data_IF_122090946094
#
_entry.id   IF_122090946094
#
_cell.length_a   1.000
_cell.length_b   1.000
_cell.length_c   1.000
_cell.angle_alpha   90.00
_cell.angle_beta   90.00
_cell.angle_gamma   90.00
#
_symmetry.space_group_name_H-M   'P 1'
#
loop_
_entity.id
_entity.type
_entity.pdbx_description
1 polymer ?
#
# COMPACT_ATOMS: atom_id res chain seq x y z
N UNK A 1 8.71 -4.20 15.66
CA UNK A 1 7.16 -5.20 15.81
C UNK A 1 7.10 -5.63 14.84
N UNK A 2 6.44 -6.63 15.08
CA UNK A 2 6.44 -8.28 14.64
C UNK A 2 5.10 -8.68 13.72
N UNK A 3 4.57 -8.72 13.00
CA UNK A 3 3.05 -9.03 12.03
C UNK A 3 3.57 -10.05 11.56
N UNK A 4 2.78 -11.05 11.36
CA UNK A 4 2.14 -12.38 10.71
C UNK A 4 0.43 -12.06 10.32
N UNK A 5 0.62 -12.48 8.99
CA UNK A 5 -0.50 -12.69 8.02
C UNK A 5 -0.58 -14.37 7.60
N UNK A 6 -1.34 -15.18 8.43
CA UNK A 6 -1.32 -16.51 8.32
C UNK A 6 -3.06 -16.82 7.53
N UNK A 7 -2.47 -18.28 6.60
CA UNK A 7 -3.78 -18.71 6.63
C UNK A 7 -4.77 -17.76 4.95
N UNK A 8 -3.45 -17.58 4.35
CA UNK A 8 -3.93 -16.66 3.19
C UNK A 8 -3.34 -17.21 1.96
N UNK A 9 -4.05 -17.31 0.42
CA UNK A 9 -3.14 -17.34 -0.82
C UNK A 9 -2.67 -16.32 -0.94
N UNK A 10 -0.96 -16.52 -0.83
CA UNK A 10 -0.12 -15.16 -0.89
C UNK A 10 0.39 -15.38 -2.26
N UNK A 11 0.55 -14.23 -2.29
CA UNK A 11 1.33 -14.25 -4.28
C UNK A 11 2.84 -13.66 -3.85
N UNK A 12 3.14 -14.55 -4.31
CA UNK A 12 4.79 -14.32 -4.86
C UNK A 12 5.77 -14.04 -5.65
N UNK A 13 6.79 -13.79 -6.50
CA UNK A 13 7.23 -13.52 -8.11
C UNK A 13 7.32 -14.93 -8.55
N UNK A 14 7.40 -16.18 -7.74
CA UNK A 14 7.12 -17.75 -8.53
C UNK A 14 5.90 -18.29 -8.73
N UNK A 15 4.73 -17.24 -8.21
CA UNK A 15 3.87 -17.58 -8.19
C UNK A 15 2.53 -17.55 -6.54
N UNK A 16 1.65 -18.50 -6.51
CA UNK A 16 0.48 -18.16 -5.50
C UNK A 16 0.93 -19.85 -4.62
N UNK A 17 1.29 -19.30 -3.50
CA UNK A 17 1.44 -20.20 -1.98
C UNK A 17 0.11 -20.43 -1.47
N UNK A 18 -0.52 -21.40 -1.47
CA UNK A 18 -1.89 -22.00 -0.84
C UNK A 18 -1.65 -22.06 1.00
N UNK A 19 -2.66 -21.96 1.65
CA UNK A 19 -2.17 -21.81 3.10
C UNK A 19 -0.94 -21.17 3.29
N UNK A 20 -0.21 -20.09 3.24
CA UNK A 20 0.66 -19.72 3.29
C UNK A 20 1.04 -18.12 4.21
N UNK A 21 2.10 -17.93 4.62
CA UNK A 21 1.88 -16.66 5.44
C UNK A 21 3.29 -15.59 5.07
N UNK A 22 2.77 -14.45 5.38
CA UNK A 22 3.93 -13.27 5.65
C UNK A 22 4.15 -13.33 7.13
N UNK A 23 5.49 -12.66 7.07
CA UNK A 23 6.42 -12.40 8.41
C UNK A 23 6.46 -10.69 8.23
N UNK A 24 6.12 -9.62 8.31
CA UNK A 24 6.54 -8.34 8.38
C UNK A 24 7.40 -7.60 9.69
N UNK A 25 8.48 -7.82 9.49
CA UNK A 25 9.31 -6.83 10.55
C UNK A 25 9.35 -5.28 10.88
N UNK A 26 9.08 -4.50 11.58
CA UNK A 26 8.47 -3.20 10.92
C UNK A 26 7.56 -2.80 9.96
N UNK A 27 8.47 -2.50 8.71
CA UNK A 27 7.81 -2.09 7.47
C UNK A 27 8.72 -2.69 6.32
N UNK A 28 9.23 -4.06 6.41
CA UNK A 28 9.65 -4.92 5.64
C UNK A 28 9.01 -6.40 5.96
N UNK A 29 8.89 -7.04 4.84
CA UNK A 29 8.76 -8.30 4.88
C UNK A 29 9.98 -9.25 4.71
N UNK A 30 9.64 -9.69 6.12
CA UNK A 30 10.65 -10.94 6.82
C UNK A 30 10.90 -12.20 6.33
N UNK A 31 9.81 -12.68 6.21
CA UNK A 31 9.58 -13.91 5.60
C UNK A 31 8.29 -14.00 5.05
N UNK A 32 8.14 -14.90 4.12
CA UNK A 32 7.18 -15.73 3.63
C UNK A 32 7.47 -17.36 3.59
N UNK A 33 6.21 -17.69 3.56
CA UNK A 33 6.50 -19.17 4.16
C UNK A 33 5.13 -20.02 3.49
N UNK A 34 5.23 -21.32 2.95
CA UNK A 34 4.59 -22.50 3.41
C UNK A 34 3.96 -22.66 3.75
N UNK A 35 3.60 -22.08 5.33
CA UNK A 35 3.01 -22.72 6.10
C UNK A 35 2.13 -21.55 6.56
N UNK A 36 1.15 -22.20 7.21
CA UNK A 36 -0.33 -21.32 7.54
C UNK A 36 0.29 -21.31 9.45
N UNK A 37 1.07 -22.32 9.71
CA UNK A 37 0.91 -21.83 11.23
C UNK A 37 1.43 -20.67 11.58
N UNK A 38 0.53 -20.08 12.86
CA UNK A 38 0.76 -19.22 13.91
C UNK A 38 1.87 -19.82 14.64
N UNK A 39 2.89 -18.50 14.72
CA UNK A 39 4.29 -18.19 15.11
C UNK A 39 4.02 -17.79 16.10
N UNK A 40 5.12 -17.84 17.23
CA UNK A 40 4.88 -17.55 18.72
C UNK A 40 5.62 -15.95 18.47
N UNK A 41 5.57 -15.56 19.46
CA UNK A 41 6.36 -14.37 19.74
C UNK A 41 5.95 -13.27 18.70
N UNK A 42 4.48 -13.17 18.10
CA UNK A 42 4.29 -11.85 16.81
C UNK A 42 3.83 -11.40 17.99
N UNK A 43 4.00 -9.75 17.44
CA UNK A 43 3.27 -8.79 18.09
C UNK A 43 1.40 -8.58 17.90
N UNK A 44 1.42 -9.06 16.43
CA UNK A 44 0.18 -8.97 15.78
C UNK A 44 0.30 -10.00 14.91
N UNK A 45 -1.38 -11.06 14.93
CA UNK A 45 -1.51 -11.97 14.31
C UNK A 45 -2.58 -11.95 13.15
N UNK A 46 -2.87 -11.91 11.81
CA UNK A 46 -4.05 -11.30 11.02
C UNK A 46 -4.22 -12.59 10.34
N UNK A 47 -5.39 -13.42 11.03
CA UNK A 47 -6.09 -14.25 9.46
C UNK A 47 -6.29 -14.06 8.59
N UNK A 48 -6.09 -14.26 7.50
CA UNK A 48 -6.44 -14.03 6.35
C UNK A 48 -7.38 -14.66 5.41
N UNK A 49 -7.73 -15.74 6.45
CA UNK A 49 -9.03 -16.37 5.80
C UNK A 49 -9.33 -16.93 4.84
N UNK A 50 -8.34 -17.81 4.11
CA UNK A 50 -8.13 -18.37 2.60
C UNK A 50 -8.38 -17.09 1.95
N UNK A 51 -8.04 -15.83 2.26
CA UNK A 51 -8.37 -14.72 1.27
C UNK A 51 -6.96 -14.13 0.37
N UNK A 52 -6.72 -13.75 -0.41
CA UNK A 52 -5.61 -13.34 -1.22
C UNK A 52 -4.82 -11.92 -0.58
N UNK A 53 -3.85 -12.86 -0.09
CA UNK A 53 -2.50 -11.75 0.42
C UNK A 53 -1.51 -11.10 -0.53
N UNK A 54 -1.53 -10.16 -1.03
CA UNK A 54 -0.48 -9.39 -1.96
C UNK A 54 -0.38 -8.09 -1.69
N UNK A 55 1.02 -8.03 -2.36
CA UNK A 55 1.47 -6.59 -2.38
C UNK A 55 1.08 -5.63 -2.07
N UNK A 56 0.68 -4.77 -1.91
CA UNK A 56 0.08 -3.52 -1.95
C UNK A 56 0.65 -2.68 -3.51
N UNK A 57 -0.89 -2.42 -4.04
CA UNK A 57 -0.77 -1.68 -6.08
C UNK A 57 0.11 -0.37 -5.61
N UNK A 58 0.73 -0.37 -6.54
CA UNK A 58 1.36 0.70 -7.01
C UNK A 58 0.73 1.63 -8.46
N UNK A 59 0.49 2.71 -8.22
CA UNK A 59 -0.05 3.52 -8.80
C UNK A 59 0.34 4.45 -9.66
N UNK A 60 0.89 4.21 -11.01
CA UNK A 60 1.96 4.77 -11.79
C UNK A 60 1.20 6.24 -12.09
N UNK A 61 -0.07 6.19 -12.53
CA UNK A 61 -0.52 7.52 -12.89
C UNK A 61 -2.22 7.66 -12.19
N UNK A 62 -2.04 8.89 -11.48
CA UNK A 62 -3.25 9.07 -10.35
C UNK A 62 -3.49 10.76 -10.36
N UNK A 63 -3.90 10.97 -10.64
CA UNK A 63 -4.62 12.81 -10.74
C UNK A 63 -4.92 13.20 -9.47
N UNK A 64 -5.74 12.52 -8.63
CA UNK A 64 -6.49 12.66 -7.55
C UNK A 64 -7.22 11.55 -7.08
N UNK A 65 -8.17 11.70 -5.87
CA UNK A 65 -9.17 10.60 -5.66
C UNK A 65 -9.77 11.12 -3.84
N UNK A 66 -11.08 10.86 -3.79
CA UNK A 66 -11.63 11.03 -2.71
C UNK A 66 -12.52 12.40 -2.78
N UNK A 67 -12.40 13.10 -4.00
CA UNK A 67 -12.70 14.17 -4.58
C UNK A 67 -11.90 15.25 -4.74
N UNK A 68 -10.55 15.24 -4.45
CA UNK A 68 -9.64 15.89 -4.28
C UNK A 68 -8.73 15.90 -5.27
N UNK A 69 -7.63 16.70 -5.75
CA UNK A 69 -6.76 16.63 -7.15
C UNK A 69 -5.40 17.36 -6.84
N UNK A 70 -4.10 16.57 -7.34
CA UNK A 70 -3.31 16.67 -6.86
C UNK A 70 -2.69 18.59 -7.02
N UNK A 71 -3.91 19.19 -8.20
CA UNK A 71 -3.56 20.13 -8.52
C UNK A 71 -3.93 21.71 -7.62
N UNK A 72 -4.54 20.90 -6.32
CA UNK A 72 -5.34 21.97 -6.05
C UNK A 72 -3.62 22.49 -4.65
N UNK A 73 -2.49 21.68 -4.53
CA UNK A 73 -1.63 21.86 -3.84
C UNK A 73 -1.53 22.17 -2.56
N UNK A 74 -2.20 21.44 -2.01
CA UNK A 74 -2.60 21.13 -0.25
C UNK A 74 -2.44 20.36 -0.23
N UNK A 75 -2.09 20.28 1.15
CA UNK A 75 -1.44 19.15 2.30
C UNK A 75 -2.87 17.83 2.61
N UNK A 76 -3.72 18.83 2.82
CA UNK A 76 -5.25 18.11 3.25
C UNK A 76 -5.69 17.24 1.47
N UNK A 77 -5.61 17.78 0.41
CA UNK A 77 -6.02 17.39 -0.85
C UNK A 77 -5.03 15.93 -0.72
N UNK A 78 -3.75 16.18 -0.78
CA UNK A 78 -2.73 14.92 -0.84
C UNK A 78 -3.04 14.16 0.35
N UNK A 79 -3.04 14.08 1.59
CA UNK A 79 -3.63 13.07 2.16
C UNK A 79 -4.81 12.40 1.69
N UNK A 80 -6.03 13.30 1.40
CA UNK A 80 -7.11 12.66 1.67
C UNK A 80 -7.33 11.81 -0.22
N UNK A 81 -6.22 12.57 -0.75
CA UNK A 81 -6.11 11.52 -2.35
C UNK A 81 -5.40 9.87 -1.49
N UNK A 82 -4.00 9.91 -0.44
CA UNK A 82 -3.64 8.66 -0.36
C UNK A 82 -3.86 8.06 0.58
N UNK A 83 -5.01 8.72 1.44
CA UNK A 83 -5.96 7.77 2.33
C UNK A 83 -6.78 7.21 1.69
N UNK A 84 -7.67 7.39 0.75
CA UNK A 84 -8.66 7.12 -0.44
C UNK A 84 -7.82 6.25 -1.04
N UNK A 85 -6.79 6.23 -1.75
CA UNK A 85 -6.10 4.47 -2.73
C UNK A 85 -5.53 4.28 -1.71
N UNK A 86 -5.31 4.11 -0.62
CA UNK A 86 -4.67 3.61 0.73
C UNK A 86 -5.75 2.42 0.93
N UNK A 87 -7.05 3.11 1.00
CA UNK A 87 -7.85 2.19 1.78
C UNK A 87 -8.70 0.95 0.67
N UNK A 88 -8.23 0.83 -0.32
CA UNK A 88 -8.19 0.20 -2.14
C UNK A 88 -7.17 -0.30 -1.58
N UNK A 89 -6.11 -0.52 -1.14
CA UNK A 89 -4.62 -1.48 -1.36
C UNK A 89 -3.74 -0.52 -2.61
N UNK A 90 -3.66 0.64 -2.60
CA UNK A 90 -2.26 0.89 -3.09
C UNK A 90 -1.68 1.56 -2.31
N UNK A 91 -0.51 1.22 -2.26
CA UNK A 91 0.72 1.66 -0.96
C UNK A 91 1.82 2.61 -1.45
N UNK A 92 1.84 2.92 -3.13
CA UNK A 92 2.61 4.48 -3.35
C UNK A 92 1.80 4.76 -4.77
N UNK A 93 1.88 6.13 -4.56
CA UNK A 93 1.40 6.59 -5.59
C UNK A 93 2.06 7.33 -6.44
N UNK A 94 2.26 7.60 -7.75
CA UNK A 94 2.74 8.16 -8.77
C UNK A 94 1.66 9.55 -9.13
N UNK A 95 1.60 11.14 -7.97
CA UNK A 95 0.97 12.09 -8.80
C UNK A 95 1.41 12.15 -10.59
N UNK A 96 0.16 12.78 -10.48
CA UNK A 96 0.06 12.96 -12.30
C UNK A 96 -0.60 14.18 -11.98
N UNK A 97 0.04 15.25 -12.83
CA UNK A 97 -0.60 16.57 -12.81
C UNK A 97 -0.95 16.41 -14.25
N UNK A 98 -2.04 17.15 -14.54
CA UNK A 98 -2.45 17.88 -15.85
C UNK A 98 -1.58 19.00 -16.50
N UNK A 99 -2.15 19.75 -17.43
CA UNK A 99 -1.33 20.66 -18.24
C UNK A 99 -1.87 22.02 -17.18
N UNK A 100 -0.86 22.28 -16.36
CA UNK A 100 -1.31 23.84 -15.68
C UNK A 100 0.02 24.67 -15.82
N UNK A 101 -0.24 25.92 -15.19
CA UNK A 101 1.01 26.71 -15.30
C UNK A 101 1.96 25.99 -14.21
N UNK A 102 2.98 26.85 -14.58
CA UNK A 102 4.79 26.45 -14.45
C UNK A 102 4.14 26.30 -12.66
N UNK A 103 4.26 27.54 -12.19
CA UNK A 103 3.97 27.50 -11.15
C UNK A 103 3.29 27.21 -10.00
N UNK A 104 2.01 26.32 -10.65
CA UNK A 104 1.38 25.65 -10.16
C UNK A 104 1.90 24.23 -9.67
N UNK A 105 2.40 23.86 -11.06
CA UNK A 105 3.38 22.48 -10.79
C UNK A 105 4.55 22.29 -9.99
N UNK A 106 5.21 23.05 -9.87
CA UNK A 106 6.11 24.04 -8.44
C UNK A 106 5.70 23.53 -7.52
N UNK A 107 4.34 24.14 -6.99
CA UNK A 107 3.59 24.39 -6.17
C UNK A 107 3.32 22.43 -5.07
N UNK A 108 2.95 22.47 -6.24
CA UNK A 108 2.10 20.80 -6.37
C UNK A 108 3.77 19.88 -5.99
N UNK A 109 4.59 20.11 -6.32
CA UNK A 109 6.32 19.21 -6.48
C UNK A 109 6.35 19.78 -4.91
N UNK A 110 5.96 21.12 -4.73
CA UNK A 110 6.88 21.13 -2.99
C UNK A 110 6.00 20.97 -2.21
N UNK A 111 4.55 20.48 -2.42
CA UNK A 111 3.38 20.12 -1.17
C UNK A 111 3.76 18.22 -1.44
N UNK A 112 4.16 17.49 -2.13
CA UNK A 112 4.49 16.34 -2.73
C UNK A 112 5.78 15.91 -1.38
N UNK A 113 6.68 17.17 -1.23
CA UNK A 113 7.86 16.59 -0.58
C UNK A 113 7.54 16.78 1.29
#
# INVERSE_FOLDING_TARGET
MLIQIYNGHVLTPEGWINDGSVVIEDSRIKEVSKSSRLLEGMDKAIDAHGMHVVPGGVDLHCHGGGGSDFQECTREAFENIAQTHLRHGTTAIFATLSSSPIDMMERACQTCD
#
